data_IF_039775459637
#
_entry.id   IF_039775459637
#
_cell.length_a   1.000
_cell.length_b   1.000
_cell.length_c   1.000
_cell.angle_alpha   90.00
_cell.angle_beta   90.00
_cell.angle_gamma   90.00
#
_symmetry.space_group_name_H-M   'P 1'
#
loop_
_entity.id
_entity.type
_entity.pdbx_description
1 polymer ?
#
# COMPACT_ATOMS: atom_id res chain seq x y z
N UNK A 1 -6.40 31.28 56.85
CA UNK A 1 -6.04 31.48 55.33
C UNK A 1 -7.14 32.52 54.88
N UNK A 2 -6.59 33.76 53.80
CA UNK A 2 -7.21 35.35 53.73
C UNK A 2 -8.46 34.39 52.81
N UNK A 3 -9.34 34.89 52.27
CA UNK A 3 -10.14 34.58 50.89
C UNK A 3 -9.46 35.42 49.70
N UNK A 4 -8.54 36.55 50.20
CA UNK A 4 -7.90 37.09 49.02
C UNK A 4 -6.95 36.34 48.19
N UNK A 5 -6.86 35.44 48.77
CA UNK A 5 -5.46 34.20 48.20
C UNK A 5 -6.40 33.11 47.00
N UNK A 6 -7.09 33.08 47.30
CA UNK A 6 -8.50 32.07 46.67
C UNK A 6 -9.53 32.85 46.09
N UNK A 7 -9.76 33.98 45.90
CA UNK A 7 -10.68 34.62 44.77
C UNK A 7 -10.60 34.58 43.42
N UNK A 8 -9.58 34.69 42.82
CA UNK A 8 -9.03 34.28 41.79
C UNK A 8 -8.91 32.91 41.22
N UNK A 9 -8.54 31.88 42.28
CA UNK A 9 -8.52 30.80 41.84
C UNK A 9 -10.44 29.84 41.88
N UNK A 10 -11.08 30.55 42.74
CA UNK A 10 -12.50 29.85 42.71
C UNK A 10 -13.01 29.93 41.31
N UNK A 11 -13.01 30.87 40.49
CA UNK A 11 -13.59 30.93 38.91
C UNK A 11 -12.49 29.65 38.21
N UNK A 12 -11.14 29.33 38.31
CA UNK A 12 -10.32 28.25 37.73
C UNK A 12 -10.53 27.04 38.49
N UNK A 13 -11.18 27.25 39.70
CA UNK A 13 -11.43 25.81 40.66
C UNK A 13 -13.14 25.57 39.28
N UNK A 14 -13.87 26.32 39.53
CA UNK A 14 -15.13 25.60 38.85
C UNK A 14 -15.26 25.44 37.28
N UNK A 15 -14.10 25.67 36.64
CA UNK A 15 -13.91 25.53 35.43
C UNK A 15 -12.98 23.96 35.35
N UNK A 16 -12.53 23.94 36.09
CA UNK A 16 -11.66 22.57 36.31
C UNK A 16 -9.63 22.87 35.97
N UNK A 17 -9.51 24.10 35.96
CA UNK A 17 -8.26 24.25 34.99
C UNK A 17 -7.45 24.34 36.43
N UNK A 18 -7.68 24.04 37.19
CA UNK A 18 -6.65 24.01 38.59
C UNK A 18 -5.47 22.76 38.81
N UNK A 19 -4.65 22.40 38.84
CA UNK A 19 -3.91 21.55 39.26
C UNK A 19 -4.37 20.52 40.33
N UNK A 20 -4.42 19.49 40.50
CA UNK A 20 -5.01 18.81 42.09
C UNK A 20 -4.59 19.19 42.85
N UNK A 21 -3.32 19.60 43.36
CA UNK A 21 -2.94 20.22 44.79
C UNK A 21 -3.21 21.83 44.88
N UNK A 22 -3.69 22.82 44.00
CA UNK A 22 -4.41 23.61 44.17
C UNK A 22 -5.59 23.72 44.24
N UNK A 23 -6.25 22.49 43.47
CA UNK A 23 -7.72 22.34 44.00
C UNK A 23 -8.28 21.86 44.71
N UNK A 24 -7.19 21.11 45.50
CA UNK A 24 -7.33 20.51 47.43
C UNK A 24 -7.23 21.39 47.76
N UNK A 25 -5.90 22.30 47.95
CA UNK A 25 -6.57 23.84 48.50
C UNK A 25 -7.18 24.71 48.93
N UNK A 26 -8.03 25.03 47.76
CA UNK A 26 -9.18 26.00 47.48
C UNK A 26 -10.65 25.09 48.15
N UNK A 27 -10.73 23.64 48.07
CA UNK A 27 -11.36 22.85 48.37
C UNK A 27 -11.55 22.96 49.72
N UNK A 28 -10.28 23.35 50.34
CA UNK A 28 -9.70 22.84 52.17
C UNK A 28 -10.57 24.76 52.65
N UNK A 29 -10.52 25.72 51.10
CA UNK A 29 -10.41 27.07 51.64
C UNK A 29 -11.93 26.64 51.89
N UNK A 30 -13.33 26.92 50.55
CA UNK A 30 -14.10 25.91 50.38
C UNK A 30 -15.16 25.29 51.76
N UNK A 31 -14.14 24.82 52.07
CA UNK A 31 -14.97 23.81 53.33
C UNK A 31 -14.97 24.47 54.27
N UNK A 32 -14.06 25.60 54.70
CA UNK A 32 -14.25 26.21 55.98
C UNK A 32 -14.88 28.21 56.21
N UNK A 33 -15.28 28.40 54.52
CA UNK A 33 -15.36 30.18 54.59
C UNK A 33 -16.91 29.62 53.67
N UNK A 34 -17.41 30.10 54.60
CA UNK A 34 -18.96 30.66 53.59
C UNK A 34 -18.84 31.79 52.70
N UNK A 35 -18.26 32.36 52.27
CA UNK A 35 -17.90 34.02 51.66
C UNK A 35 -17.75 33.27 50.28
N UNK A 36 -16.52 32.70 49.95
CA UNK A 36 -16.12 31.52 49.09
C UNK A 36 -16.90 30.64 48.45
N UNK A 37 -18.14 29.56 49.38
CA UNK A 37 -18.61 28.69 48.82
C UNK A 37 -19.91 29.75 48.14
N UNK A 38 -20.33 30.77 48.85
CA UNK A 38 -21.35 31.44 48.07
C UNK A 38 -21.06 32.00 46.97
N UNK A 39 -19.64 32.27 46.61
CA UNK A 39 -18.87 32.71 45.54
C UNK A 39 -19.33 31.67 44.55
N UNK A 40 -18.32 30.24 44.94
CA UNK A 40 -18.53 29.22 43.79
C UNK A 40 -19.85 28.26 43.65
N UNK A 41 -20.62 28.60 44.33
CA UNK A 41 -22.02 28.16 43.86
C UNK A 41 -22.86 28.97 43.02
N UNK A 42 -22.71 30.54 43.41
CA UNK A 42 -23.08 31.31 42.16
C UNK A 42 -22.50 31.54 40.65
N UNK A 43 -21.20 30.84 40.58
CA UNK A 43 -20.36 30.67 39.33
C UNK A 43 -21.14 29.48 39.14
N UNK A 44 -20.84 28.30 39.61
CA UNK A 44 -21.51 27.31 38.91
C UNK A 44 -23.05 27.23 38.47
N UNK A 45 -23.90 28.21 39.49
CA UNK A 45 -25.08 28.70 38.73
C UNK A 45 -24.95 28.80 37.61
N UNK A 46 -24.18 29.91 37.36
CA UNK A 46 -24.16 31.25 36.37
C UNK A 46 -23.79 30.13 35.20
N UNK A 47 -22.95 29.04 35.05
CA UNK A 47 -22.02 28.18 34.17
C UNK A 47 -23.25 27.10 33.55
N UNK A 48 -24.10 26.61 34.59
CA UNK A 48 -25.28 26.11 34.40
C UNK A 48 -26.13 26.67 33.11
N UNK A 49 -26.87 28.42 33.89
CA UNK A 49 -27.46 28.68 33.15
C UNK A 49 -27.13 29.04 31.38
N UNK A 50 -25.90 29.36 31.20
CA UNK A 50 -25.09 29.52 30.02
C UNK A 50 -25.59 28.01 29.11
N UNK A 51 -25.45 26.72 29.88
CA UNK A 51 -26.23 25.78 28.89
C UNK A 51 -27.37 25.98 28.10
N UNK A 52 -28.66 26.56 28.55
CA UNK A 52 -29.88 26.81 28.33
C UNK A 52 -29.62 28.11 27.10
N UNK A 53 -28.59 28.74 26.91
CA UNK A 53 -28.95 29.72 25.57
C UNK A 53 -28.98 28.76 24.79
N UNK A 54 -29.11 29.50 23.24
CA UNK A 54 -29.70 28.93 21.95
C UNK A 54 -28.20 28.57 21.29
N UNK A 55 -28.26 27.01 21.08
CA UNK A 55 -26.92 26.88 20.50
C UNK A 55 -26.41 28.03 19.21
N UNK A 56 -25.29 28.46 19.04
CA UNK A 56 -24.83 29.25 18.26
C UNK A 56 -24.84 28.86 16.82
N UNK A 57 -25.09 28.95 15.92
CA UNK A 57 -24.81 28.49 14.74
C UNK A 57 -24.05 29.20 14.15
N UNK A 58 -22.71 28.63 13.48
CA UNK A 58 -21.95 29.13 12.60
C UNK A 58 -21.93 29.74 11.51
N UNK A 59 -21.78 31.00 10.87
CA UNK A 59 -22.17 30.68 9.55
C UNK A 59 -21.46 29.44 8.45
N UNK A 60 -21.81 29.38 7.34
CA UNK A 60 -21.08 28.67 6.45
C UNK A 60 -19.68 29.06 6.01
N UNK A 61 -19.49 30.43 6.00
CA UNK A 61 -18.10 31.09 5.77
C UNK A 61 -17.05 30.77 7.08
N UNK A 62 -17.67 31.18 8.49
CA UNK A 62 -16.66 30.74 9.41
C UNK A 62 -16.61 29.38 9.71
N UNK A 63 -17.74 27.81 9.28
CA UNK A 63 -17.49 26.67 9.07
C UNK A 63 -16.68 26.06 8.22
N UNK A 64 -16.49 26.38 6.91
CA UNK A 64 -15.38 26.43 6.05
C UNK A 64 -13.71 27.03 6.35
N UNK A 65 -14.09 28.17 6.98
CA UNK A 65 -12.40 28.59 7.43
C UNK A 65 -11.95 27.99 8.51
N UNK A 66 -12.38 27.44 9.41
CA UNK A 66 -12.05 26.40 10.83
C UNK A 66 -11.83 25.36 10.21
N UNK A 67 -12.55 24.54 8.90
CA UNK A 67 -12.11 23.50 8.43
C UNK A 67 -10.99 23.53 7.21
N UNK A 68 -10.73 24.78 6.66
CA UNK A 68 -9.45 24.56 5.91
C UNK A 68 -7.92 24.74 6.92
N UNK A 69 -8.22 25.66 8.29
CA UNK A 69 -7.58 25.57 9.33
C UNK A 69 -6.63 24.49 9.80
N UNK A 70 -8.10 23.16 10.07
CA UNK A 70 -7.90 21.63 10.67
C UNK A 70 -7.06 21.37 9.60
N UNK A 71 -7.56 20.84 8.70
CA UNK A 71 -6.92 20.34 7.22
C UNK A 71 -5.38 20.86 7.04
N UNK A 72 -4.98 22.17 7.05
CA UNK A 72 -4.14 22.40 6.96
C UNK A 72 -2.86 22.30 8.12
N UNK A 73 -3.32 21.61 8.80
CA UNK A 73 -2.33 21.12 10.29
C UNK A 73 -1.72 20.05 9.63
N UNK A 74 -0.21 20.03 10.07
CA UNK A 74 0.63 18.97 9.97
C UNK A 74 0.12 17.54 10.07
N UNK A 75 -0.30 16.30 9.53
CA UNK A 75 -0.50 15.27 10.00
C UNK A 75 0.65 14.41 10.44
N UNK A 76 0.67 13.91 11.40
CA UNK A 76 1.97 12.83 12.15
C UNK A 76 1.73 11.87 10.66
N UNK A 77 3.00 11.57 10.27
CA UNK A 77 3.48 10.29 9.73
C UNK A 77 2.88 9.28 10.31
N UNK A 78 2.46 8.76 11.16
CA UNK A 78 2.05 7.36 11.65
C UNK A 78 0.19 7.70 11.27
N UNK A 79 -0.14 8.56 10.91
CA UNK A 79 -1.52 8.31 10.32
C UNK A 79 -1.52 8.16 9.14
N UNK A 80 -0.80 8.71 8.26
CA UNK A 80 -0.82 8.34 6.74
C UNK A 80 -0.52 7.10 6.43
N UNK A 81 0.62 6.69 6.94
CA UNK A 81 1.04 4.92 6.75
C UNK A 81 -0.60 4.06 7.55
N UNK A 82 -1.31 4.58 8.28
CA UNK A 82 -2.05 4.00 8.90
C UNK A 82 -2.94 3.87 7.87
N UNK A 83 -3.32 5.52 7.29
CA UNK A 83 -4.60 5.43 6.16
C UNK A 83 -4.22 4.09 4.69
N UNK A 84 -2.93 3.85 4.72
CA UNK A 84 -2.35 3.55 3.55
C UNK A 84 -2.45 2.25 3.66
N UNK A 85 -2.49 1.71 5.17
CA UNK A 85 -3.09 -0.26 5.70
C UNK A 85 -4.04 -0.03 5.96
N UNK A 86 -5.31 0.97 5.19
CA UNK A 86 -6.79 0.80 5.74
C UNK A 86 -7.01 -0.62 4.62
N UNK A 87 -7.93 -1.42 5.22
CA UNK A 87 -8.43 -3.07 3.90
C UNK A 87 -9.27 -2.31 3.20
N UNK A 88 -9.97 -0.90 3.55
CA UNK A 88 -10.58 -0.46 2.03
C UNK A 88 -9.61 -0.13 0.98
N UNK A 89 -8.50 0.09 0.87
CA UNK A 89 -7.29 0.32 0.16
C UNK A 89 -6.53 -1.38 -0.22
N UNK A 90 -6.82 -1.60 0.55
CA UNK A 90 -5.66 -2.60 0.45
C UNK A 90 -6.38 -3.82 -0.47
N UNK A 91 -7.98 -4.52 -0.03
CA UNK A 91 -8.48 -5.06 -1.02
C UNK A 91 -8.69 -5.01 -2.36
N UNK A 92 -9.08 -3.76 -3.30
CA UNK A 92 -8.65 -3.67 -4.42
C UNK A 92 -7.27 -4.22 -5.07
N UNK A 93 -6.32 -3.74 -4.43
CA UNK A 93 -5.03 -3.63 -4.76
C UNK A 93 -4.26 -5.50 -4.64
N UNK A 94 -5.00 -6.56 -3.85
CA UNK A 94 -4.83 -7.72 -3.75
C UNK A 94 -5.09 -8.70 -5.12
N UNK A 95 -6.60 -7.77 -5.50
CA UNK A 95 -7.17 -8.61 -6.62
C UNK A 95 -6.27 -7.98 -7.95
N UNK A 96 -5.53 -7.20 -8.19
CA UNK A 96 -4.90 -6.96 -9.16
C UNK A 96 -3.45 -7.36 -9.49
N UNK A 97 -3.08 -7.55 -8.42
CA UNK A 97 -1.69 -8.61 -8.25
C UNK A 97 -1.84 -9.88 -8.23
N UNK A 98 -2.75 -10.68 -7.94
CA UNK A 98 -3.30 -11.85 -7.82
C UNK A 98 -3.32 -12.23 -9.53
N UNK A 99 -4.27 -11.01 -10.29
CA UNK A 99 -4.56 -11.12 -11.48
C UNK A 99 -3.14 -11.39 -12.81
N UNK A 100 -2.22 -10.28 -12.01
CA UNK A 100 -0.58 -10.13 -12.95
C UNK A 100 -0.38 -11.41 -12.63
N UNK A 101 0.08 -11.94 -10.80
CA UNK A 101 0.92 -13.17 -10.92
C UNK A 101 0.70 -14.41 -11.77
N UNK A 102 -1.01 -14.51 -11.74
CA UNK A 102 -1.56 -15.65 -12.62
C UNK A 102 -1.31 -15.45 -14.30
N UNK A 103 -1.15 -14.26 -14.26
CA UNK A 103 -0.97 -14.30 -15.95
C UNK A 103 0.55 -14.59 -16.22
N UNK A 104 1.21 -13.88 -15.68
CA UNK A 104 2.38 -14.22 -15.31
C UNK A 104 2.74 -15.46 -15.58
N UNK A 105 2.01 -16.52 -14.49
CA UNK A 105 2.26 -17.67 -14.58
C UNK A 105 1.99 -18.80 -15.68
N UNK A 106 0.71 -18.07 -16.30
CA UNK A 106 0.19 -19.04 -17.24
C UNK A 106 1.16 -18.27 -18.92
N UNK A 107 1.51 -17.36 -18.51
CA UNK A 107 2.62 -16.81 -19.79
C UNK A 107 3.97 -17.50 -19.89
N UNK A 108 4.76 -17.89 -18.62
CA UNK A 108 5.95 -19.06 -18.18
C UNK A 108 5.73 -19.80 -19.40
N UNK A 109 6.99 -19.67 -20.22
CA UNK A 109 7.09 -21.08 -21.12
C UNK A 109 7.29 -22.07 -20.06
N UNK A 110 6.67 -23.56 -20.15
CA UNK A 110 6.74 -24.78 -19.67
C UNK A 110 8.50 -24.99 -19.33
N UNK A 111 8.79 -26.07 -18.16
CA UNK A 111 9.84 -26.72 -18.45
C UNK A 111 10.29 -27.50 -20.08
N UNK A 112 9.45 -28.38 -20.53
CA UNK A 112 9.13 -28.79 -21.63
C UNK A 112 9.75 -27.90 -23.00
N UNK A 113 9.41 -26.29 -22.87
CA UNK A 113 9.69 -25.29 -23.75
C UNK A 113 11.17 -25.85 -24.34
N UNK A 114 12.28 -26.54 -23.65
CA UNK A 114 13.47 -26.94 -23.12
C UNK A 114 13.94 -27.82 -24.52
N UNK A 115 13.13 -28.94 -24.44
CA UNK A 115 13.63 -29.84 -25.31
C UNK A 115 12.72 -30.45 -26.78
N UNK A 116 12.33 -28.92 -27.21
CA UNK A 116 11.49 -29.16 -28.27
C UNK A 116 11.95 -28.81 -29.88
N UNK A 117 13.98 -28.32 -29.90
CA UNK A 117 14.13 -27.91 -30.53
C UNK A 117 15.39 -29.29 -30.94
N UNK A 118 15.80 -30.58 -30.37
CA UNK A 118 16.85 -30.79 -30.76
C UNK A 118 16.35 -32.57 -31.32
N UNK A 119 14.85 -32.46 -31.39
CA UNK A 119 14.79 -34.34 -31.65
C UNK A 119 14.43 -34.15 -33.20
N UNK A 120 13.96 -33.58 -33.86
CA UNK A 120 13.44 -33.59 -35.17
C UNK A 120 14.56 -34.02 -36.11
N UNK A 121 15.63 -33.31 -36.05
CA UNK A 121 16.77 -33.81 -36.82
C UNK A 121 17.14 -34.79 -36.34
N UNK A 122 17.41 -35.13 -35.11
CA UNK A 122 17.54 -36.67 -34.52
C UNK A 122 17.09 -37.82 -34.46
N UNK A 123 15.70 -37.54 -35.31
CA UNK A 123 14.72 -39.09 -35.93
C UNK A 123 14.32 -38.58 -36.90
N UNK A 124 15.13 -37.65 -37.96
CA UNK A 124 15.03 -38.12 -39.40
C UNK A 124 16.62 -38.76 -40.03
N UNK A 125 17.87 -38.77 -39.31
CA UNK A 125 18.81 -39.06 -39.46
C UNK A 125 18.58 -40.58 -38.53
N UNK A 126 18.05 -40.68 -37.86
CA UNK A 126 17.93 -42.68 -37.39
C UNK A 126 16.93 -42.99 -38.51
N UNK A 127 15.81 -42.45 -39.29
CA UNK A 127 15.42 -42.92 -40.24
C UNK A 127 16.04 -43.08 -41.72
N UNK A 128 17.08 -42.73 -41.87
CA UNK A 128 17.69 -42.64 -43.00
C UNK A 128 19.28 -43.36 -42.58
N UNK A 129 19.40 -44.08 -41.47
CA UNK A 129 20.57 -45.17 -40.85
C UNK A 129 21.06 -46.06 -42.19
N UNK A 130 20.35 -46.20 -43.21
CA UNK A 130 20.71 -47.36 -43.98
C UNK A 130 20.97 -46.81 -45.46
N UNK A 131 21.16 -45.05 -45.23
CA UNK A 131 21.66 -44.50 -46.57
C UNK A 131 22.93 -43.80 -46.24
N UNK A 132 23.32 -43.51 -44.95
CA UNK A 132 24.37 -43.36 -44.26
C UNK A 132 26.03 -44.37 -44.23
N UNK A 133 25.38 -45.70 -44.17
CA UNK A 133 26.28 -46.70 -44.16
C UNK A 133 26.98 -47.18 -45.83
N UNK A 134 25.81 -46.37 -46.43
CA UNK A 134 26.14 -47.04 -48.56
C UNK A 134 27.16 -45.53 -49.01
N UNK A 135 27.67 -44.97 -47.72
CA UNK A 135 28.25 -43.96 -47.91
C UNK A 135 30.23 -44.31 -48.59
N UNK A 136 30.40 -45.34 -47.86
CA UNK A 136 31.82 -45.71 -47.40
C UNK A 136 32.10 -46.74 -48.74
N UNK A 137 31.54 -47.13 -49.78
CA UNK A 137 31.79 -47.44 -50.90
C UNK A 137 32.53 -46.65 -52.13
N UNK A 138 32.00 -45.59 -51.83
CA UNK A 138 32.47 -44.78 -53.40
C UNK A 138 33.77 -43.95 -53.40
N UNK A 139 34.50 -43.98 -51.97
CA UNK A 139 35.95 -43.53 -52.00
C UNK A 139 35.95 -42.46 -52.44
N UNK A 140 35.32 -41.62 -51.94
CA UNK A 140 35.02 -40.13 -52.74
C UNK A 140 35.66 -39.21 -51.62
N UNK A 141 36.92 -38.69 -51.64
CA UNK A 141 37.86 -38.18 -51.01
C UNK A 141 37.19 -36.84 -50.61
N UNK A 142 36.58 -36.21 -51.87
CA UNK A 142 36.83 -34.83 -52.43
C UNK A 142 35.72 -34.16 -53.26
N UNK A 143 35.23 -33.09 -52.71
CA UNK A 143 34.03 -32.44 -54.14
C UNK A 143 34.22 -32.70 -55.58
N UNK A 144 35.24 -32.68 -56.02
CA UNK A 144 35.56 -32.82 -57.34
C UNK A 144 34.72 -33.86 -57.67
N UNK A 145 34.57 -35.24 -57.53
CA UNK A 145 34.10 -36.68 -57.55
C UNK A 145 32.96 -36.84 -58.12
N UNK A 146 32.22 -35.43 -57.53
CA UNK A 146 30.52 -35.37 -57.27
C UNK A 146 30.00 -34.51 -58.96
N UNK A 147 30.53 -33.96 -59.44
CA UNK A 147 30.35 -33.09 -60.73
C UNK A 147 30.63 -34.77 -62.27
N UNK A 148 31.18 -36.28 -61.98
CA UNK A 148 31.33 -36.95 -62.61
C UNK A 148 29.69 -37.60 -62.92
N UNK A 149 29.24 -37.77 -61.67
CA UNK A 149 27.72 -38.41 -61.61
C UNK A 149 26.41 -37.62 -62.20
N UNK A 150 26.64 -36.34 -62.06
CA UNK A 150 26.10 -34.99 -62.58
C UNK A 150 26.04 -35.21 -64.29
N UNK A 151 27.17 -35.57 -64.44
CA UNK A 151 27.22 -35.51 -65.91
C UNK A 151 27.00 -36.77 -66.68
N UNK A 152 26.50 -38.17 -66.00
CA UNK A 152 25.93 -39.35 -66.83
C UNK A 152 25.24 -39.14 -67.78
N UNK A 153 24.31 -38.19 -67.56
CA UNK A 153 23.20 -38.20 -68.24
C UNK A 153 23.71 -37.67 -69.96
N UNK A 154 24.49 -37.37 -70.06
CA UNK A 154 25.39 -36.46 -71.65
C UNK A 154 26.22 -37.21 -71.95
N UNK A 155 26.32 -38.44 -71.46
CA UNK A 155 27.42 -39.69 -72.34
C UNK A 155 26.65 -41.24 -72.36
N UNK A 156 24.85 -41.12 -72.54
CA UNK A 156 23.66 -42.18 -73.49
C UNK A 156 23.47 -41.88 -74.87
N UNK A 157 23.93 -40.76 -75.13
CA UNK A 157 23.56 -40.22 -76.93
C UNK A 157 25.28 -40.62 -77.53
N UNK A 158 25.54 -41.83 -77.85
CA UNK A 158 25.56 -42.25 -79.55
C UNK A 158 26.16 -43.89 -79.68
N UNK A 159 25.34 -44.21 -80.05
CA UNK A 159 25.87 -45.47 -80.64
C UNK A 159 27.26 -45.55 -81.13
#
# INVERSE_FOLDING_TARGET
MRCGDFEDDVTAYVDGELPAARSAQVRAHLDACAACRATETLLRATVARMAELPAFEPSPATRREVFAKLDALPTPWSERVRRWLRPAVLVPATGLAAVLAVSLRMMAPGPDAALGMEDASVIELAANLELAEDYEVLGLTDMDDVEVVTKLHELEVVQ
#
